data_IF_542418675517
#
_entry.id   IF_542418675517
#
_cell.length_a   1.000
_cell.length_b   1.000
_cell.length_c   1.000
_cell.angle_alpha   90.00
_cell.angle_beta   90.00
_cell.angle_gamma   90.00
#
_symmetry.space_group_name_H-M   'P 1'
#
loop_
_entity.id
_entity.type
_entity.pdbx_description
1 polymer ?
#
# COMPACT_ATOMS: atom_id res chain seq x y z
N UNK A 1 -23.41 -27.91 -7.02
CA UNK A 1 -22.20 -26.63 -6.40
C UNK A 1 -21.58 -28.03 -4.97
N UNK A 2 -20.36 -28.51 -5.52
CA UNK A 2 -19.42 -28.94 -4.89
C UNK A 2 -18.97 -27.85 -3.69
N UNK A 3 -19.13 -28.40 -2.36
CA UNK A 3 -18.71 -27.69 -0.83
C UNK A 3 -17.26 -27.28 -1.05
N UNK A 4 -16.81 -27.82 -1.86
CA UNK A 4 -15.04 -27.09 -2.36
C UNK A 4 -15.25 -25.92 -3.13
N UNK A 5 -15.99 -26.08 -3.77
CA UNK A 5 -16.41 -24.97 -4.98
C UNK A 5 -16.85 -23.78 -4.18
N UNK A 6 -17.71 -24.25 -2.95
CA UNK A 6 -18.03 -22.99 -2.50
C UNK A 6 -17.12 -22.05 -1.49
N UNK A 7 -16.22 -22.98 -1.01
CA UNK A 7 -14.78 -22.81 -0.28
C UNK A 7 -14.17 -21.78 -1.06
N UNK A 8 -14.08 -22.18 -2.30
CA UNK A 8 -12.94 -21.54 -3.21
C UNK A 8 -13.61 -20.15 -3.30
N UNK A 9 -15.00 -20.15 -3.89
CA UNK A 9 -15.40 -19.14 -3.93
C UNK A 9 -15.01 -18.04 -2.99
N UNK A 10 -15.39 -18.51 -2.05
CA UNK A 10 -15.59 -17.72 -0.24
C UNK A 10 -13.22 -17.07 -0.75
N UNK A 11 -12.33 -18.18 -0.46
CA UNK A 11 -11.54 -17.66 -1.02
C UNK A 11 -11.16 -16.00 -2.26
N UNK A 12 -11.59 -16.26 -3.29
CA UNK A 12 -11.54 -15.64 -4.32
C UNK A 12 -12.29 -14.59 -4.11
N UNK A 13 -13.32 -14.25 -3.08
CA UNK A 13 -13.25 -12.74 -2.51
C UNK A 13 -12.94 -12.13 -1.84
N UNK A 14 -11.95 -13.15 -0.72
CA UNK A 14 -11.03 -12.40 0.11
C UNK A 14 -10.18 -12.09 -0.47
N UNK A 15 -9.50 -12.36 -1.32
CA UNK A 15 -8.36 -12.02 -1.94
C UNK A 15 -8.24 -11.01 -2.33
N UNK A 16 -9.13 -10.63 -3.31
CA UNK A 16 -10.31 -10.05 -4.05
C UNK A 16 -9.92 -8.61 -3.58
N UNK A 17 -10.70 -8.98 -2.21
CA UNK A 17 -10.49 -7.68 -1.23
C UNK A 17 -9.68 -7.25 -0.59
N UNK A 18 -8.39 -8.37 -0.10
CA UNK A 18 -7.23 -7.77 0.07
C UNK A 18 -6.61 -7.05 -0.74
N UNK A 19 -6.40 -7.17 -2.11
CA UNK A 19 -6.14 -6.48 -3.29
C UNK A 19 -6.90 -5.55 -3.63
N UNK A 20 -7.67 -4.88 -3.70
CA UNK A 20 -8.79 -3.83 -3.73
C UNK A 20 -8.42 -2.55 -2.43
N UNK A 21 -8.17 -3.17 -0.54
CA UNK A 21 -7.69 -2.30 0.14
C UNK A 21 -6.64 -2.23 -0.07
N UNK A 22 -5.39 -2.93 -0.22
CA UNK A 22 -4.22 -2.75 -0.66
C UNK A 22 -4.11 -1.83 -1.39
N UNK A 23 -4.49 -1.52 -2.87
CA UNK A 23 -4.46 -0.83 -3.54
C UNK A 23 -4.87 0.39 -3.22
N UNK A 24 -6.22 0.26 -2.76
CA UNK A 24 -6.31 1.71 -1.83
C UNK A 24 -5.69 2.57 -1.43
N UNK A 25 -5.04 2.06 -0.50
CA UNK A 25 -4.23 2.17 0.64
C UNK A 25 -2.95 2.61 -0.18
N UNK A 26 -2.35 2.14 -1.23
CA UNK A 26 -1.27 2.47 -1.69
C UNK A 26 -1.80 3.41 -2.45
N UNK A 27 -2.95 3.99 -3.12
CA UNK A 27 -3.08 5.42 -3.54
C UNK A 27 -3.14 6.54 -3.07
N UNK A 28 -3.93 5.79 -1.20
CA UNK A 28 -4.19 6.81 -0.49
C UNK A 28 -2.54 7.60 -0.14
N UNK A 29 -1.93 6.50 0.29
CA UNK A 29 -0.15 7.17 0.36
C UNK A 29 0.45 8.33 -0.50
N UNK A 30 -0.10 7.42 -1.93
CA UNK A 30 0.87 8.38 -3.03
C UNK A 30 -0.12 9.76 -3.14
N UNK A 31 -1.47 9.90 -2.95
CA UNK A 31 -2.13 11.02 -2.76
C UNK A 31 -1.70 11.89 -1.91
N UNK A 32 -1.13 11.19 -0.51
CA UNK A 32 -0.86 12.38 0.89
C UNK A 32 0.33 12.54 0.86
N UNK A 33 1.57 11.60 -0.13
CA UNK A 33 2.76 12.29 -0.24
C UNK A 33 2.64 13.07 -1.24
N UNK A 34 2.26 13.15 -2.86
CA UNK A 34 1.51 14.14 -3.44
C UNK A 34 1.31 15.50 -3.19
N UNK A 35 0.51 15.54 -1.94
CA UNK A 35 -0.35 16.77 -1.74
C UNK A 35 0.75 17.26 -0.54
N UNK A 36 1.22 16.30 0.13
CA UNK A 36 2.93 17.36 1.08
C UNK A 36 3.98 17.77 0.51
N UNK A 37 4.12 17.27 -0.35
CA UNK A 37 5.28 17.66 -1.33
C UNK A 37 5.14 19.00 -2.08
N UNK A 38 3.88 18.91 -2.56
CA UNK A 38 3.51 20.33 -4.14
C UNK A 38 2.72 21.18 -2.58
N UNK A 39 2.21 20.78 -1.87
CA UNK A 39 1.82 21.72 -1.00
C UNK A 39 3.31 22.50 -0.03
N UNK A 40 4.14 21.87 0.58
CA UNK A 40 5.50 22.14 0.85
C UNK A 40 6.28 22.95 -0.01
N UNK A 41 6.38 22.89 -1.40
CA UNK A 41 6.50 23.79 -2.78
C UNK A 41 6.04 24.80 -2.83
N UNK A 42 4.59 24.45 -2.87
CA UNK A 42 3.54 25.99 -2.81
C UNK A 42 3.98 27.19 -1.66
N UNK A 43 4.35 26.69 -0.65
CA UNK A 43 4.66 27.38 0.58
C UNK A 43 5.93 27.83 0.44
N UNK A 44 6.65 27.40 0.09
CA UNK A 44 8.48 27.68 -0.07
C UNK A 44 8.21 28.87 -1.07
N UNK A 45 7.15 28.68 -2.46
CA UNK A 45 7.41 29.77 -3.34
C UNK A 45 6.95 30.76 -2.99
N UNK A 46 5.67 30.66 -2.45
CA UNK A 46 4.55 31.91 -2.18
C UNK A 46 5.77 33.00 -0.88
N UNK A 47 6.29 32.31 -0.01
CA UNK A 47 7.40 32.92 0.96
C UNK A 47 8.60 33.68 -0.02
N UNK A 48 9.05 32.94 -1.06
CA UNK A 48 9.87 33.72 -1.75
C UNK A 48 9.45 34.22 -2.38
N UNK A 49 8.45 35.27 -3.21
CA UNK A 49 7.85 35.91 -3.84
C UNK A 49 7.36 36.80 -3.03
N UNK A 50 7.01 36.89 -1.87
CA UNK A 50 6.23 37.44 -1.36
C UNK A 50 8.00 38.65 -0.52
N UNK A 51 8.90 37.89 -0.17
CA UNK A 51 10.14 38.32 0.08
C UNK A 51 10.89 39.68 -1.38
N UNK A 52 10.50 39.25 -2.32
CA UNK A 52 11.19 40.11 -3.47
C UNK A 52 10.11 41.29 -3.49
N UNK A 53 10.84 42.35 -3.37
CA UNK A 53 10.32 43.93 -3.25
C UNK A 53 9.95 44.41 -4.96
N UNK A 54 8.76 43.52 -5.28
CA UNK A 54 7.98 43.85 -6.63
C UNK A 54 7.14 44.73 -5.90
N UNK A 55 6.06 45.70 -6.47
CA UNK A 55 5.78 47.22 -6.42
C UNK A 55 4.09 46.52 -5.43
N UNK A 56 3.31 47.07 -4.83
CA UNK A 56 2.03 46.40 -4.19
C UNK A 56 1.47 46.05 -4.97
N UNK A 57 1.22 46.20 -6.95
CA UNK A 57 0.18 45.73 -7.62
C UNK A 57 0.96 44.30 -8.35
N UNK A 58 1.90 43.80 -7.82
CA UNK A 58 2.51 42.73 -8.45
C UNK A 58 1.97 41.85 -8.11
N UNK A 59 0.80 41.15 -8.23
CA UNK A 59 0.33 39.95 -8.00
C UNK A 59 -0.22 39.23 -6.64
N UNK A 60 -1.78 38.86 -6.85
CA UNK A 60 -2.35 38.37 -5.82
C UNK A 60 -1.58 36.73 -5.89
N UNK A 61 -0.61 36.49 -6.65
CA UNK A 61 -0.14 35.48 -6.78
C UNK A 61 0.76 34.49 -5.22
N UNK A 62 1.35 34.96 -4.16
CA UNK A 62 1.92 34.49 -3.26
C UNK A 62 1.04 34.16 -2.24
N UNK A 63 -0.35 35.00 -2.11
CA UNK A 63 -1.42 34.50 -1.44
C UNK A 63 -2.14 33.64 -1.32
N UNK A 64 -2.47 33.43 -3.21
CA UNK A 64 -3.47 32.15 -3.96
C UNK A 64 -2.08 31.04 -3.60
N UNK A 65 -1.28 30.91 -4.09
CA UNK A 65 0.16 29.73 -3.51
C UNK A 65 0.24 29.62 -2.12
N UNK A 66 0.23 30.41 -1.19
CA UNK A 66 0.32 29.91 0.09
C UNK A 66 -1.51 29.48 0.92
N UNK A 67 -2.43 30.14 0.37
CA UNK A 67 -3.83 29.29 0.48
C UNK A 67 -3.72 27.81 -0.24
N UNK A 68 -3.37 27.68 -1.13
CA UNK A 68 -2.99 25.84 -2.06
C UNK A 68 -1.84 25.20 -1.44
N UNK A 69 -1.03 25.95 -0.59
CA UNK A 69 -0.21 25.21 0.10
C UNK A 69 -0.90 24.88 1.55
N UNK A 70 -1.57 25.69 2.37
CA UNK A 70 -1.98 25.22 3.55
C UNK A 70 -3.76 24.05 2.71
N UNK A 71 -3.87 24.53 1.90
CA UNK A 71 -5.02 23.41 1.76
C UNK A 71 -3.94 21.91 1.13
N UNK A 72 -3.48 21.75 0.88
CA UNK A 72 -2.44 20.85 -0.05
C UNK A 72 -2.03 19.83 1.42
N UNK A 73 -1.50 20.59 2.54
CA UNK A 73 -0.77 20.53 3.19
C UNK A 73 -1.92 19.49 4.54
N UNK A 74 -3.12 20.57 4.69
CA UNK A 74 -4.49 19.92 5.43
C UNK A 74 -5.13 18.67 4.74
N UNK A 75 -5.23 18.54 3.36
CA UNK A 75 -5.56 16.95 3.19
C UNK A 75 -4.90 16.07 3.17
N UNK A 76 -3.55 16.35 3.08
CA UNK A 76 -2.49 15.29 3.09
C UNK A 76 -2.63 14.88 4.81
N UNK A 77 -2.82 15.69 5.48
CA UNK A 77 -3.02 15.40 6.86
C UNK A 77 -4.15 14.54 7.14
N UNK A 78 -5.61 15.28 6.31
CA UNK A 78 -6.62 14.56 6.30
C UNK A 78 -6.82 13.10 5.46
N UNK A 79 -5.99 12.66 4.66
CA UNK A 79 -5.81 11.14 4.13
C UNK A 79 -5.01 10.61 5.07
N UNK A 80 -4.23 10.78 5.75
CA UNK A 80 -3.33 10.14 6.72
C UNK A 80 -3.77 9.84 7.64
N UNK A 81 -4.69 10.79 8.44
CA UNK A 81 -5.82 10.18 9.21
C UNK A 81 -7.30 9.54 9.18
N UNK A 82 -7.34 9.73 8.16
CA UNK A 82 -8.67 9.03 7.93
C UNK A 82 -8.67 7.91 6.78
N UNK A 83 -7.73 8.02 6.03
CA UNK A 83 -7.56 6.71 4.82
C UNK A 83 -6.62 5.74 5.17
N UNK A 84 -5.48 6.09 6.03
CA UNK A 84 -3.97 5.66 6.68
C UNK A 84 -4.60 5.08 7.72
N UNK A 85 -5.41 4.56 8.55
CA UNK A 85 -6.07 4.31 9.66
C UNK A 85 -5.54 3.07 10.29
N UNK A 86 -5.09 2.85 11.35
CA UNK A 86 -4.28 1.59 11.75
C UNK A 86 -5.79 0.12 11.40
N UNK A 87 -7.01 0.50 11.49
CA UNK A 87 -8.00 -0.64 11.09
C UNK A 87 -7.97 -0.79 9.89
N UNK A 88 -7.68 0.44 8.85
CA UNK A 88 -7.59 -0.13 7.29
C UNK A 88 -6.38 -1.05 7.14
N UNK A 89 -4.89 -1.26 7.81
CA UNK A 89 -4.18 -1.82 7.85
C UNK A 89 -4.73 -3.46 8.64
N UNK A 90 -5.81 -3.29 9.62
CA UNK A 90 -5.55 -4.49 10.39
C UNK A 90 -6.78 -5.59 9.56
N UNK A 91 -8.09 -4.55 8.68
CA UNK A 91 -8.47 -5.58 8.12
C UNK A 91 -7.83 -5.74 6.39
N UNK A 92 -6.84 -5.00 5.75
CA UNK A 92 -6.15 -5.87 4.97
C UNK A 92 -5.51 -6.67 5.29
N UNK A 93 -4.67 -6.99 6.21
CA UNK A 93 -3.85 -7.99 6.61
C UNK A 93 -5.07 -9.22 7.23
N UNK A 94 -5.79 -8.91 7.90
CA UNK A 94 -7.09 -9.91 8.01
C UNK A 94 -7.13 -10.37 7.25
N UNK A 95 -7.96 -10.02 5.94
CA UNK A 95 -8.41 -10.30 4.67
C UNK A 95 -7.55 -11.21 3.80
N UNK A 96 -6.28 -10.51 3.63
CA UNK A 96 -4.70 -11.81 2.97
C UNK A 96 -5.01 -13.02 3.93
N UNK A 97 -4.67 -12.70 5.26
CA UNK A 97 -4.58 -14.39 6.05
C UNK A 97 -5.56 -15.10 5.81
N UNK A 98 -7.09 -14.70 6.07
CA UNK A 98 -8.21 -15.53 5.58
C UNK A 98 -8.24 -15.84 4.14
N UNK A 99 -7.86 -15.32 3.86
CA UNK A 99 -7.81 -16.01 1.75
C UNK A 99 -6.63 -16.86 2.10
N UNK A 100 -5.50 -16.55 2.35
CA UNK A 100 -4.43 -17.55 2.05
C UNK A 100 -4.87 -18.86 3.13
N UNK A 101 -5.15 -18.61 4.41
CA UNK A 101 -5.87 -19.77 5.01
C UNK A 101 -6.59 -20.77 4.67
N UNK A 102 -8.20 -19.77 4.09
CA UNK A 102 -8.75 -20.87 2.81
C UNK A 102 -8.11 -21.57 1.94
N UNK A 103 -7.07 -20.83 1.06
CA UNK A 103 -6.62 -21.41 0.26
C UNK A 103 -5.58 -22.51 -0.04
N UNK A 104 -4.73 -22.26 1.70
CA UNK A 104 -4.52 -23.52 2.04
C UNK A 104 -5.36 -25.48 2.37
N UNK A 105 -6.62 -24.37 3.22
CA UNK A 105 -7.22 -25.65 3.19
C UNK A 105 -7.55 -26.20 2.08
N UNK A 106 -7.99 -25.44 1.15
CA UNK A 106 -8.35 -26.42 -0.07
C UNK A 106 -7.00 -26.97 -0.64
N UNK A 107 -6.18 -26.34 -1.15
CA UNK A 107 -4.77 -27.48 -1.51
C UNK A 107 -4.93 -28.73 -0.53
N UNK A 108 -4.61 -28.96 1.01
CA UNK A 108 -4.46 -29.80 1.88
C UNK A 108 -5.73 -30.98 1.16
N UNK A 109 -6.98 -30.28 1.14
CA UNK A 109 -7.85 -31.42 0.67
C UNK A 109 -7.95 -31.86 -1.10
N UNK A 110 -7.34 -31.28 -1.95
CA UNK A 110 -7.65 -31.55 -3.11
C UNK A 110 -5.68 -32.48 -2.54
N UNK A 111 -4.60 -32.44 -2.10
CA UNK A 111 -3.83 -33.63 -2.07
C UNK A 111 -4.26 -34.56 -1.05
N UNK A 112 -5.53 -34.43 -0.37
CA UNK A 112 -5.17 -35.51 0.53
C UNK A 112 -5.22 -35.79 1.77
N UNK A 113 -4.53 -34.36 2.17
CA UNK A 113 -3.08 -34.68 3.83
C UNK A 113 -4.31 -35.06 4.73
N UNK A 114 -3.88 -35.51 5.34
CA UNK A 114 -4.50 -35.78 7.00
C UNK A 114 -4.48 -33.92 7.55
N UNK A 115 -5.60 -33.96 7.90
CA UNK A 115 -7.22 -34.76 8.24
C UNK A 115 -7.86 -34.81 7.00
N UNK A 116 -7.24 -34.84 5.82
CA UNK A 116 -8.23 -34.71 4.73
C UNK A 116 -8.41 -36.33 3.82
N UNK A 117 -7.83 -36.73 4.50
CA UNK A 117 -7.86 -38.24 3.89
C UNK A 117 -8.59 -39.17 3.95
N UNK A 118 -10.25 -38.94 4.34
CA UNK A 118 -11.24 -39.57 4.99
C UNK A 118 -12.62 -38.78 4.20
N UNK A 119 -13.56 -39.55 3.78
CA UNK A 119 -14.54 -39.04 3.03
C UNK A 119 -15.63 -38.02 4.15
N UNK A 120 -14.90 -37.34 5.45
CA UNK A 120 -15.23 -36.43 6.14
C UNK A 120 -14.11 -35.18 5.56
N UNK A 121 -13.56 -34.87 4.80
CA UNK A 121 -12.42 -34.20 4.32
C UNK A 121 -13.69 -32.70 4.34
N UNK A 122 -15.08 -32.63 3.44
CA UNK A 122 -15.70 -31.48 3.68
C UNK A 122 -16.03 -30.70 4.96
N UNK A 123 -16.78 -31.88 5.72
CA UNK A 123 -17.00 -31.15 6.59
C UNK A 123 -15.94 -30.96 7.69
N UNK A 124 -14.86 -31.21 7.57
CA UNK A 124 -13.62 -30.62 8.17
C UNK A 124 -12.66 -29.77 8.23
N UNK A 125 -12.89 -29.22 6.33
CA UNK A 125 -12.89 -28.45 5.56
C UNK A 125 -13.70 -26.94 6.06
N UNK A 126 -15.10 -27.29 6.22
CA UNK A 126 -16.12 -26.15 7.39
C UNK A 126 -15.65 -25.77 8.15
N UNK A 127 -15.43 -26.88 9.03
CA UNK A 127 -14.75 -26.52 10.64
C UNK A 127 -13.84 -25.99 10.50
N UNK A 128 -12.41 -26.02 9.39
CA UNK A 128 -11.10 -25.45 9.55
C UNK A 128 -11.32 -23.85 9.06
N UNK A 129 -11.86 -23.64 8.17
CA UNK A 129 -12.74 -22.50 7.44
C UNK A 129 -13.01 -21.25 8.30
N UNK A 130 -14.52 -21.81 9.39
CA UNK A 130 -14.97 -21.36 10.34
C UNK A 130 -14.11 -20.97 11.61
N UNK A 131 -13.07 -22.13 11.72
CA UNK A 131 -12.10 -21.60 13.05
C UNK A 131 -11.59 -20.09 12.47
N UNK A 132 -10.83 -20.21 11.28
CA UNK A 132 -10.28 -19.41 10.60
C UNK A 132 -10.95 -18.30 10.84
N UNK A 133 -12.05 -18.27 10.58
CA UNK A 133 -13.61 -16.47 10.36
C UNK A 133 -13.20 -16.09 11.91
N UNK A 134 -13.25 -16.89 12.58
CA UNK A 134 -13.15 -16.65 14.32
C UNK A 134 -12.24 -15.61 14.28
N UNK A 135 -11.02 -17.05 14.53
CA UNK A 135 -9.46 -15.99 14.51
C UNK A 135 -8.91 -15.18 14.21
N UNK A 136 -9.39 -14.22 13.07
CA UNK A 136 -9.32 -13.00 12.40
C UNK A 136 -10.05 -12.30 12.71
N UNK A 137 -11.58 -12.49 13.23
CA UNK A 137 -12.53 -11.66 13.82
C UNK A 137 -12.70 -10.39 13.13
N UNK A 138 -12.63 -10.44 11.99
CA UNK A 138 -13.33 -10.21 10.56
C UNK A 138 -14.76 -10.26 10.37
N UNK A 139 -15.53 -9.09 11.20
CA UNK A 139 -16.61 -9.16 10.67
C UNK A 139 -17.52 -9.14 10.07
N UNK A 140 -18.40 -9.87 9.16
CA UNK A 140 -19.13 -10.25 8.02
C UNK A 140 -19.44 -8.98 7.13
N UNK A 141 -18.98 -7.89 7.61
CA UNK A 141 -19.27 -6.48 6.73
C UNK A 141 -19.63 -6.48 5.20
N UNK A 142 -20.51 -7.09 4.69
CA UNK A 142 -21.36 -7.62 3.85
C UNK A 142 -20.94 -5.89 2.87
N UNK A 143 -19.06 -5.96 2.02
CA UNK A 143 -19.22 -5.43 0.90
C UNK A 143 -19.25 -5.89 0.16
N UNK A 144 -20.12 -5.53 -0.90
CA UNK A 144 -20.79 -6.21 -2.37
C UNK A 144 -19.33 -6.28 -3.44
N UNK A 145 -17.98 -7.38 -2.85
CA UNK A 145 -17.21 -7.56 -3.65
C UNK A 145 -17.83 -8.44 -4.77
N UNK A 146 -17.81 -7.96 -6.37
CA UNK A 146 -18.16 -8.64 -7.06
C UNK A 146 -17.00 -9.79 -7.46
N UNK A 147 -16.94 -10.78 -7.53
CA UNK A 147 -15.71 -11.65 -8.10
C UNK A 147 -15.11 -11.25 -9.08
N UNK A 148 -13.75 -11.47 -8.87
CA UNK A 148 -13.06 -10.56 -10.57
C UNK A 148 -13.07 -11.86 -11.42
N UNK A 149 -13.56 -11.31 -12.47
CA UNK A 149 -13.41 -11.36 -13.79
C UNK A 149 -12.16 -12.49 -13.86
N UNK A 150 -12.33 -13.71 -14.14
CA UNK A 150 -11.23 -15.02 -14.47
C UNK A 150 -11.34 -16.47 -14.05
N UNK A 151 -10.53 -17.37 -14.74
CA UNK A 151 -11.09 -18.98 -14.24
C UNK A 151 -11.93 -18.77 -12.88
N UNK A 152 -12.50 -19.54 -12.49
CA UNK A 152 -13.12 -20.08 -11.48
C UNK A 152 -13.06 -21.08 -11.15
N UNK A 153 -12.26 -21.71 -11.48
CA UNK A 153 -11.95 -23.51 -11.39
C UNK A 153 -11.22 -23.85 -10.41
N UNK A 154 -11.43 -24.58 -9.65
CA UNK A 154 -10.13 -25.15 -8.40
C UNK A 154 -9.17 -25.34 -9.32
N UNK A 155 -7.59 -25.39 -8.50
CA UNK A 155 -6.79 -25.66 -8.98
C UNK A 155 -6.51 -27.27 -9.37
N UNK A 156 -6.34 -27.55 -10.63
CA UNK A 156 -5.49 -29.11 -11.09
C UNK A 156 -4.14 -29.56 -10.07
N UNK A 157 -4.42 -30.11 -9.52
CA UNK A 157 -3.60 -30.97 -8.77
C UNK A 157 -3.64 -31.92 -7.70
N UNK A 158 -3.27 -32.90 -8.59
CA UNK A 158 -3.34 -34.34 -8.15
C UNK A 158 -2.20 -35.01 -7.63
N UNK A 159 -1.04 -34.80 -7.69
CA UNK A 159 0.21 -34.86 -7.00
C UNK A 159 1.13 -33.46 -6.52
N UNK A 160 2.18 -34.56 -5.56
CA UNK A 160 3.27 -33.21 -4.89
C UNK A 160 3.73 -32.21 -5.85
N UNK A 161 4.29 -33.78 -6.79
CA UNK A 161 5.36 -32.88 -7.78
C UNK A 161 4.39 -31.96 -8.85
N UNK A 162 2.96 -32.11 -9.32
CA UNK A 162 2.48 -31.24 -9.84
C UNK A 162 2.03 -29.60 -9.00
N UNK A 163 2.53 -29.83 -7.74
CA UNK A 163 1.86 -28.95 -6.49
C UNK A 163 3.11 -28.17 -6.29
N UNK A 164 4.32 -28.78 -6.62
CA UNK A 164 5.90 -27.85 -6.55
C UNK A 164 6.07 -27.45 -7.94
N UNK A 165 6.01 -27.80 -9.12
CA UNK A 165 5.71 -27.30 -10.25
C UNK A 165 5.01 -26.02 -10.62
N UNK A 166 3.90 -26.45 -10.81
CA UNK A 166 2.47 -25.26 -10.55
C UNK A 166 2.21 -24.17 -9.65
N UNK A 167 3.13 -24.46 -8.26
CA UNK A 167 2.83 -23.51 -7.42
C UNK A 167 4.46 -22.93 -7.21
N UNK A 168 5.13 -23.64 -6.40
CA UNK A 168 6.46 -23.52 -5.65
C UNK A 168 7.11 -22.67 -6.93
N UNK A 169 7.86 -23.17 -7.59
CA UNK A 169 8.33 -22.77 -8.83
C UNK A 169 7.99 -21.28 -9.68
N UNK A 170 6.93 -21.25 -9.64
CA UNK A 170 6.06 -19.81 -10.04
C UNK A 170 6.05 -18.89 -9.10
N UNK A 171 6.02 -19.09 -8.05
CA UNK A 171 6.23 -18.48 -6.52
C UNK A 171 7.29 -18.04 -6.54
N UNK A 172 8.66 -18.79 -6.45
CA UNK A 172 10.00 -18.42 -6.56
C UNK A 172 10.60 -17.31 -7.92
N UNK A 173 9.79 -18.02 -8.79
CA UNK A 173 10.38 -16.77 -10.28
C UNK A 173 9.84 -15.40 -9.92
N UNK A 174 8.28 -15.57 -9.24
CA UNK A 174 7.77 -14.26 -9.08
C UNK A 174 8.18 -13.26 -8.24
N UNK A 175 8.67 -14.33 -7.12
CA UNK A 175 9.10 -13.27 -5.96
C UNK A 175 10.93 -13.10 -6.03
N UNK A 176 11.48 -13.37 -6.98
CA UNK A 176 12.83 -13.26 -7.30
C UNK A 176 12.93 -11.95 -8.21
N UNK A 177 12.05 -12.14 -9.36
CA UNK A 177 11.88 -10.93 -10.05
C UNK A 177 10.99 -9.89 -9.25
N UNK A 178 10.63 -9.82 -8.54
CA UNK A 178 9.85 -8.56 -7.57
C UNK A 178 10.82 -8.31 -6.73
N UNK A 179 11.65 -9.22 -6.17
CA UNK A 179 12.93 -9.04 -4.95
C UNK A 179 13.79 -7.57 -6.00
N UNK A 180 14.24 -8.19 -7.01
CA UNK A 180 15.04 -7.09 -8.20
C UNK A 180 15.10 -5.98 -8.66
N UNK A 181 13.35 -6.21 -8.66
CA UNK A 181 12.80 -4.99 -9.14
C UNK A 181 12.54 -3.75 -8.28
N UNK A 182 11.97 -4.53 -6.72
CA UNK A 182 11.98 -3.51 -5.71
C UNK A 182 14.24 -3.07 -5.28
N UNK A 183 14.93 -4.06 -5.35
CA UNK A 183 16.24 -3.55 -4.92
C UNK A 183 16.48 -2.01 -5.84
N UNK A 184 16.28 -2.45 -7.14
CA UNK A 184 16.77 -1.54 -8.16
C UNK A 184 15.88 0.09 -7.80
N UNK A 185 14.72 -0.34 -7.78
CA UNK A 185 13.76 0.97 -7.17
C UNK A 185 14.16 1.46 -5.84
N UNK A 186 14.31 0.54 -4.94
CA UNK A 186 14.95 1.15 -3.37
C UNK A 186 15.99 2.04 -3.31
N UNK A 187 16.96 1.30 -4.42
CA UNK A 187 18.55 1.96 -4.55
C UNK A 187 18.46 3.37 -5.15
N UNK A 188 17.34 3.69 -5.99
CA UNK A 188 17.22 5.10 -6.39
C UNK A 188 16.23 5.94 -5.74
N UNK A 189 15.36 5.57 -4.60
CA UNK A 189 15.00 6.22 -3.78
C UNK A 189 15.81 6.57 -2.79
N UNK A 190 16.82 5.61 -1.98
CA UNK A 190 18.02 5.82 -1.36
C UNK A 190 18.84 7.33 -1.61
N UNK A 191 19.35 7.32 -3.18
CA UNK A 191 20.21 8.24 -3.74
C UNK A 191 19.01 9.35 -3.72
N UNK A 192 17.92 9.65 -4.26
CA UNK A 192 16.98 10.52 -4.58
C UNK A 192 17.11 11.21 -2.71
N UNK A 193 17.17 10.27 -1.59
CA UNK A 193 16.66 10.87 -0.59
C UNK A 193 18.26 11.62 -0.16
N UNK A 194 19.70 10.69 -0.33
CA UNK A 194 20.56 11.55 0.37
C UNK A 194 20.92 13.07 -1.29
N UNK A 195 20.23 12.97 -1.96
CA UNK A 195 20.42 14.08 -3.19
C UNK A 195 20.00 15.33 -2.11
N UNK A 196 18.98 14.85 -1.77
CA UNK A 196 17.64 16.22 -1.35
C UNK A 196 18.16 15.94 0.12
N UNK A 197 18.13 15.41 0.90
CA UNK A 197 19.61 15.80 2.20
C UNK A 197 20.52 16.49 2.35
N UNK A 198 21.33 16.07 1.08
CA UNK A 198 22.65 17.21 1.00
C UNK A 198 22.00 18.41 0.48
N UNK A 199 20.87 18.87 -0.66
CA UNK A 199 20.83 20.12 -0.93
C UNK A 199 19.84 20.90 0.28
N UNK A 200 19.56 20.16 1.03
CA UNK A 200 18.58 20.42 2.18
C UNK A 200 20.07 21.30 3.16
N UNK A 201 21.25 20.76 3.33
CA UNK A 201 22.05 20.91 4.25
C UNK A 201 22.95 22.25 3.44
N UNK A 202 23.03 22.56 2.28
CA UNK A 202 23.22 23.19 1.03
C UNK A 202 22.56 24.50 1.48
N UNK A 203 21.03 24.35 1.29
CA UNK A 203 20.34 25.62 1.39
C UNK A 203 20.43 26.17 3.04
N UNK A 204 20.47 25.29 3.71
CA UNK A 204 20.30 25.92 5.15
C UNK A 204 21.97 26.50 5.28
N UNK A 205 22.99 26.28 4.69
CA UNK A 205 24.46 27.10 5.26
C UNK A 205 24.52 28.35 3.81
N UNK A 206 23.36 28.26 2.67
CA UNK A 206 23.44 29.28 2.10
C UNK A 206 22.22 30.36 2.69
N UNK A 207 21.76 29.73 3.96
CA UNK A 207 20.85 31.00 4.26
C UNK A 207 21.26 31.68 4.72
N UNK A 208 22.53 32.14 5.19
CA UNK A 208 23.17 33.32 6.42
C UNK A 208 23.87 34.30 5.08
N UNK A 209 23.54 34.52 3.80
CA UNK A 209 23.89 35.30 2.81
C UNK A 209 22.98 35.66 1.95
N UNK A 210 21.53 35.19 2.03
CA UNK A 210 20.25 35.86 1.01
C UNK A 210 19.23 34.97 1.82
N UNK A 211 18.44 36.12 2.12
CA UNK A 211 17.16 35.74 2.64
C UNK A 211 16.26 35.20 2.72
N UNK A 212 16.13 34.48 1.00
CA UNK A 212 15.42 33.35 0.19
C UNK A 212 15.33 32.29 0.66
N UNK A 213 16.47 31.64 0.81
CA UNK A 213 17.13 30.07 1.20
C UNK A 213 16.74 29.17 2.03
N UNK A 214 16.29 30.23 3.51
CA UNK A 214 15.70 29.11 4.58
C UNK A 214 14.42 28.79 4.44
N UNK A 215 13.61 29.17 3.71
CA UNK A 215 12.36 28.92 2.93
C UNK A 215 12.08 27.96 2.49
N UNK A 216 13.27 26.91 2.12
CA UNK A 216 12.86 26.03 1.17
C UNK A 216 13.45 24.65 2.52
N UNK A 217 14.21 25.29 3.44
CA UNK A 217 14.60 23.93 4.25
C UNK A 217 13.91 23.00 4.76
N UNK A 218 12.48 23.54 5.15
CA UNK A 218 11.61 22.99 5.71
C UNK A 218 10.86 22.19 4.17
N UNK A 219 10.94 22.40 3.20
CA UNK A 219 10.34 21.76 1.36
C UNK A 219 11.33 20.34 1.63
N UNK A 220 12.52 20.91 1.80
CA UNK A 220 13.78 19.42 1.64
C UNK A 220 13.97 18.98 2.88
N UNK A 221 13.83 19.29 3.97
CA UNK A 221 13.23 18.54 4.86
C UNK A 221 12.19 17.65 5.10
N UNK A 222 11.10 18.19 4.77
CA UNK A 222 9.19 17.19 4.54
C UNK A 222 9.66 16.30 3.42
N UNK A 223 10.56 16.69 2.23
CA UNK A 223 10.74 15.69 1.03
C UNK A 223 11.51 14.31 1.86
N UNK A 224 12.89 14.57 2.52
CA UNK A 224 13.08 13.39 3.04
C UNK A 224 12.97 13.21 3.84
N UNK A 225 11.90 13.23 4.93
CA UNK A 225 11.30 12.98 6.02
C UNK A 225 10.24 11.64 5.28
N UNK A 226 9.58 12.38 3.76
CA UNK A 226 8.54 11.29 3.46
C UNK A 226 9.28 10.34 2.74
N UNK A 227 10.29 10.45 2.06
CA UNK A 227 10.97 9.95 1.30
C UNK A 227 11.34 8.79 2.08
N UNK A 228 11.60 8.38 3.71
CA UNK A 228 12.27 7.95 4.24
C UNK A 228 11.16 6.89 5.00
N UNK A 229 9.79 7.69 5.15
CA UNK A 229 8.72 7.27 5.72
C UNK A 229 8.05 6.18 4.63
N UNK A 230 8.12 6.05 3.39
CA UNK A 230 7.81 5.44 2.35
C UNK A 230 8.67 4.22 2.32
N UNK A 231 10.04 4.43 2.46
CA UNK A 231 10.53 3.11 2.47
C UNK A 231 11.52 2.43 3.58
N UNK A 232 10.62 2.72 4.55
CA UNK A 232 10.43 1.91 6.15
C UNK A 232 8.86 1.17 6.03
#
# INVERSE_FOLDING_TARGET
MNKLDVVWREFRLWDARAVRADTRLKRARRGALFCALAGAACGALAGQLGLSEATPEASALPERLGMLSALLVGLAAWIGRELLDPESERRRTGARALAESIKREVHLVLMQVPPYDSDLASERLEEAVSRVRMKVGVADRAYTTTLPEGDESLPQVGTVEEYVTNRVEDQIDWHERKVALYAVQLDRWRRGRLALSLLAMVLALGASEAAAFPLWVPVVTTFGGLLAAHMG
#
